data_IF_271070272997
#
_entry.id   IF_271070272997
#
_cell.length_a   1.000
_cell.length_b   1.000
_cell.length_c   1.000
_cell.angle_alpha   90.00
_cell.angle_beta   90.00
_cell.angle_gamma   90.00
#
_symmetry.space_group_name_H-M   'P 1'
#
loop_
_entity.id
_entity.type
_entity.pdbx_description
1 polymer ?
#
# COMPACT_ATOMS: atom_id res chain seq x y z
N UNK A 1 7.52 -8.18 -17.44
CA UNK A 1 8.24 -9.31 -16.74
C UNK A 1 7.35 -10.84 -15.88
N UNK A 2 6.04 -10.48 -16.14
CA UNK A 2 5.00 -11.59 -15.82
C UNK A 2 6.10 -12.98 -15.97
N UNK A 3 6.00 -13.23 -17.38
CA UNK A 3 6.59 -14.32 -18.23
C UNK A 3 7.97 -15.26 -17.48
N UNK A 4 8.79 -14.33 -16.80
CA UNK A 4 9.80 -14.72 -16.16
C UNK A 4 9.61 -15.26 -14.63
N UNK A 5 8.59 -15.20 -14.29
CA UNK A 5 8.43 -15.49 -12.36
C UNK A 5 7.35 -17.16 -12.64
N UNK A 6 8.59 -18.39 -12.26
CA UNK A 6 7.64 -19.39 -12.37
C UNK A 6 6.85 -19.48 -11.15
N UNK A 7 5.70 -20.39 -11.06
CA UNK A 7 4.52 -20.80 -10.32
C UNK A 7 4.90 -20.67 -8.93
N UNK A 8 5.77 -21.16 -8.36
CA UNK A 8 6.47 -20.94 -6.74
C UNK A 8 6.67 -19.24 -6.54
N UNK A 9 7.51 -18.35 -7.53
CA UNK A 9 7.37 -17.13 -7.77
C UNK A 9 5.92 -16.21 -7.28
N UNK A 10 5.02 -16.45 -7.74
CA UNK A 10 3.66 -15.99 -7.73
C UNK A 10 3.13 -16.77 -6.71
N UNK A 11 3.37 -17.89 -6.32
CA UNK A 11 2.48 -18.20 -4.49
C UNK A 11 3.96 -16.79 -3.74
N UNK A 12 4.95 -16.75 -3.80
CA UNK A 12 5.48 -16.02 -2.85
C UNK A 12 5.25 -14.70 -2.32
N UNK A 13 5.02 -14.11 -3.81
CA UNK A 13 4.41 -12.66 -4.10
C UNK A 13 3.04 -12.64 -3.49
N UNK A 14 1.85 -13.76 -3.89
CA UNK A 14 1.02 -13.88 -3.43
C UNK A 14 0.75 -13.86 -1.73
N UNK A 15 1.21 -14.36 -0.86
CA UNK A 15 1.63 -14.42 -0.02
C UNK A 15 2.74 -13.17 1.07
N UNK A 16 3.05 -12.74 0.15
CA UNK A 16 3.64 -11.41 0.55
C UNK A 16 5.18 -11.51 1.09
N UNK A 17 5.71 -12.91 1.30
CA UNK A 17 6.74 -13.66 1.71
C UNK A 17 8.38 -12.96 1.36
N UNK A 18 8.15 -12.24 0.11
CA UNK A 18 9.45 -11.86 -0.46
C UNK A 18 9.45 -10.29 0.52
N UNK A 19 8.46 -9.59 0.98
CA UNK A 19 8.87 -8.22 1.89
C UNK A 19 9.43 -8.76 3.09
N UNK A 20 9.64 -10.22 3.78
CA UNK A 20 10.42 -10.59 4.86
C UNK A 20 11.42 -10.26 5.12
N UNK A 21 12.25 -9.62 4.33
CA UNK A 21 13.34 -8.48 4.12
C UNK A 21 13.41 -7.43 4.88
N UNK A 22 12.17 -7.13 4.80
CA UNK A 22 11.50 -5.22 5.28
C UNK A 22 11.26 -5.59 6.87
N UNK A 23 11.58 -6.52 7.62
CA UNK A 23 11.19 -7.02 8.59
C UNK A 23 12.61 -6.59 9.72
N UNK A 24 13.58 -7.11 9.16
CA UNK A 24 14.63 -6.23 9.40
C UNK A 24 15.23 -4.75 9.50
N UNK A 25 13.95 -4.23 8.42
CA UNK A 25 14.07 -2.63 8.75
C UNK A 25 13.17 -1.88 9.70
N UNK A 26 12.51 -2.91 10.05
CA UNK A 26 11.53 -2.29 11.21
C UNK A 26 12.39 -2.93 12.53
N UNK A 27 13.05 -4.01 12.78
CA UNK A 27 13.75 -4.04 13.85
C UNK A 27 14.68 -3.17 13.92
N UNK A 28 15.39 -2.61 13.23
CA UNK A 28 16.23 -1.63 13.01
C UNK A 28 15.72 -0.14 13.10
N UNK A 29 14.63 0.23 13.13
CA UNK A 29 13.85 1.63 13.24
C UNK A 29 13.59 2.51 12.12
N UNK A 30 14.08 1.68 10.88
CA UNK A 30 14.25 2.23 9.40
C UNK A 30 12.85 2.21 8.79
N UNK A 31 12.15 1.33 9.18
CA UNK A 31 10.57 0.83 8.89
C UNK A 31 9.71 1.03 10.08
N UNK A 32 7.91 1.25 9.80
CA UNK A 32 7.25 0.78 10.42
C UNK A 32 6.48 -0.47 10.00
N UNK A 33 5.52 -0.92 11.09
CA UNK A 33 4.92 -1.90 10.38
C UNK A 33 3.30 -1.45 9.39
N UNK A 34 2.79 -0.13 10.15
CA UNK A 34 1.90 0.47 9.26
C UNK A 34 2.31 2.39 8.73
N UNK A 35 2.37 2.44 7.60
CA UNK A 35 3.04 3.69 7.16
C UNK A 35 2.57 3.93 5.64
N UNK A 36 2.89 5.24 4.84
CA UNK A 36 3.20 5.43 3.65
C UNK A 36 4.07 4.61 2.85
N UNK A 37 3.66 3.83 1.86
CA UNK A 37 4.55 2.82 0.99
C UNK A 37 5.81 3.48 0.37
N UNK A 38 7.18 2.52 0.60
CA UNK A 38 7.95 3.15 0.24
C UNK A 38 8.04 3.24 -1.85
N UNK A 39 8.80 4.31 -1.61
CA UNK A 39 9.12 5.24 -3.19
C UNK A 39 10.26 5.07 -3.29
N UNK A 40 10.79 4.44 -4.86
CA UNK A 40 12.13 4.56 -5.08
C UNK A 40 12.51 5.59 -5.24
N UNK A 41 13.68 5.76 -5.33
CA UNK A 41 15.05 7.34 -5.51
C UNK A 41 14.29 8.21 -6.87
N UNK A 42 14.24 7.58 -7.55
CA UNK A 42 14.27 8.02 -8.97
C UNK A 42 12.38 8.76 -9.11
N UNK A 43 11.99 7.81 -8.51
CA UNK A 43 10.50 8.47 -8.67
C UNK A 43 9.84 9.01 -7.46
N UNK A 44 10.61 9.33 -6.22
CA UNK A 44 10.57 10.26 -5.12
C UNK A 44 9.98 11.85 -5.58
N UNK A 45 10.59 12.70 -6.25
CA UNK A 45 9.69 13.78 -6.85
C UNK A 45 8.65 13.77 -7.59
N UNK A 46 8.23 12.53 -8.30
CA UNK A 46 6.96 12.17 -9.24
C UNK A 46 5.84 12.18 -8.16
N UNK A 47 5.92 11.38 -6.74
CA UNK A 47 5.22 10.66 -5.47
C UNK A 47 5.18 11.59 -4.20
N UNK A 48 6.01 12.43 -4.60
CA UNK A 48 6.15 13.25 -3.27
C UNK A 48 6.31 14.65 -3.85
N UNK A 49 5.19 15.44 -4.00
CA UNK A 49 4.72 16.46 -3.68
C UNK A 49 4.02 17.33 -3.85
N UNK A 50 4.01 18.90 -3.26
CA UNK A 50 2.38 19.46 -2.77
C UNK A 50 2.62 18.75 -1.18
N UNK A 51 1.01 18.86 -1.46
CA UNK A 51 0.27 18.27 0.01
C UNK A 51 0.61 16.79 0.20
N UNK A 52 1.09 15.80 -0.94
CA UNK A 52 1.33 14.55 -0.84
C UNK A 52 3.11 14.23 0.03
N UNK A 53 3.45 15.52 -0.17
CA UNK A 53 5.17 15.42 0.46
C UNK A 53 4.90 15.10 2.05
N UNK A 54 3.65 15.61 2.86
CA UNK A 54 3.44 14.67 4.21
C UNK A 54 4.15 13.55 4.22
N UNK A 55 3.55 12.44 3.66
CA UNK A 55 3.76 11.10 3.52
C UNK A 55 5.52 10.47 3.53
N UNK A 56 6.35 11.74 3.51
CA UNK A 56 7.97 11.86 3.25
C UNK A 56 8.12 12.07 4.78
N UNK A 57 7.35 13.22 5.97
CA UNK A 57 7.48 13.08 7.00
C UNK A 57 7.17 12.23 8.04
N UNK A 58 6.65 10.60 8.00
CA UNK A 58 6.57 9.64 8.59
C UNK A 58 7.67 8.30 7.70
N UNK A 59 8.03 7.45 9.15
CA UNK A 59 8.70 6.36 8.72
C UNK A 59 7.46 5.58 7.38
N UNK A 60 7.97 4.97 6.52
CA UNK A 60 7.72 4.32 5.38
C UNK A 60 7.04 2.76 5.78
N UNK A 61 6.31 2.41 5.71
CA UNK A 61 5.49 1.05 5.96
C UNK A 61 5.54 -0.59 5.02
N UNK A 62 5.81 -1.42 6.04
CA UNK A 62 5.64 -2.27 5.49
C UNK A 62 3.82 -2.59 4.49
N UNK A 63 2.72 -2.38 5.60
CA UNK A 63 1.29 -2.18 5.19
C UNK A 63 1.23 -1.05 5.55
N UNK A 64 -0.16 -0.28 4.80
CA UNK A 64 -0.81 0.60 4.86
C UNK A 64 -2.17 0.86 3.73
N UNK A 65 -2.42 1.44 3.92
CA UNK A 65 -4.00 2.01 3.23
C UNK A 65 -3.40 2.10 1.43
N UNK A 66 -2.69 2.71 1.37
CA UNK A 66 -2.26 2.77 -0.11
C UNK A 66 -1.41 1.49 -0.79
N UNK A 67 -0.92 0.79 0.59
CA UNK A 67 -0.15 -0.66 0.32
C UNK A 67 -1.40 -1.46 -0.22
N UNK A 68 -2.26 -1.65 0.53
CA UNK A 68 -3.65 -2.95 0.39
C UNK A 68 -4.16 -2.30 -0.73
N UNK A 69 -4.76 -0.96 -1.14
CA UNK A 69 -5.15 -0.33 -2.21
C UNK A 69 -4.44 -0.71 -3.60
N UNK A 70 -3.23 -0.78 -3.24
CA UNK A 70 -2.02 -1.24 -4.65
C UNK A 70 -2.39 -2.84 -4.72
N UNK A 71 -2.15 -3.41 -3.43
CA UNK A 71 -2.51 -4.75 -3.67
C UNK A 71 -3.78 -5.70 -4.26
N UNK A 72 -4.93 -4.86 -3.84
CA UNK A 72 -5.69 -5.41 -4.44
C UNK A 72 -6.52 -4.92 -5.78
N UNK A 73 -6.10 -3.55 -6.21
CA UNK A 73 -6.34 -3.24 -7.10
C UNK A 73 -5.20 -2.35 -8.36
N UNK A 74 -3.69 -2.37 -7.94
CA UNK A 74 -2.85 -1.84 -8.72
C UNK A 74 -1.79 -3.61 -9.07
N UNK A 75 -1.83 -4.58 -7.89
CA UNK A 75 -1.15 -5.94 -9.11
C UNK A 75 -1.91 -6.15 -10.05
N UNK A 76 -3.02 -6.00 -10.67
CA UNK A 76 -3.92 -6.48 -11.41
C UNK A 76 -3.63 -5.41 -13.06
N UNK A 77 -2.50 -4.74 -12.99
CA UNK A 77 -2.80 -3.12 -14.01
C UNK A 77 -1.19 -4.01 -14.37
N UNK A 78 -1.07 -4.09 -15.52
CA UNK A 78 0.53 -3.90 -16.08
C UNK A 78 0.76 -3.17 -16.79
N UNK A 79 -0.08 -2.10 -17.14
CA UNK A 79 -0.02 -0.62 -18.21
C UNK A 79 0.34 0.23 -17.01
N UNK A 80 1.51 1.05 -17.28
CA UNK A 80 2.37 1.85 -16.53
C UNK A 80 0.89 2.94 -16.53
N UNK A 81 0.85 3.63 -17.90
CA UNK A 81 -0.55 4.59 -18.17
C UNK A 81 -1.46 4.40 -17.22
N UNK A 82 -1.86 3.28 -17.70
CA UNK A 82 -3.18 3.03 -16.61
C UNK A 82 -3.43 3.10 -15.33
N UNK A 83 -2.51 2.68 -14.64
CA UNK A 83 -2.17 2.61 -13.31
C UNK A 83 -2.13 4.13 -12.81
N UNK A 84 -1.58 4.60 -13.71
CA UNK A 84 -1.12 6.21 -13.19
C UNK A 84 -2.51 7.34 -12.99
N UNK A 85 -3.41 6.91 -13.92
CA UNK A 85 -4.92 7.17 -14.17
C UNK A 85 -6.16 6.48 -13.19
N UNK A 86 -5.41 4.63 -12.80
CA UNK A 86 -6.79 4.62 -12.20
C UNK A 86 -6.47 4.33 -10.53
N UNK A 87 -5.08 3.86 -10.43
CA UNK A 87 -4.84 3.51 -8.96
C UNK A 87 -4.10 4.59 -8.59
N UNK A 88 -3.30 5.27 -8.77
CA UNK A 88 -2.58 6.45 -8.04
C UNK A 88 -2.99 7.40 -8.08
N UNK A 89 -4.27 7.96 -7.84
CA UNK A 89 -4.81 9.11 -7.67
C UNK A 89 -5.32 8.93 -5.98
N UNK A 90 -5.57 7.84 -6.37
CA UNK A 90 -6.72 7.00 -5.22
C UNK A 90 -5.38 6.80 -3.69
N UNK A 91 -4.36 6.17 -4.59
CA UNK A 91 -3.33 5.93 -3.34
C UNK A 91 -2.25 6.86 -2.86
N UNK A 92 -2.13 7.90 -3.61
CA UNK A 92 -1.88 9.09 -3.00
C UNK A 92 -2.51 10.11 -1.84
N UNK A 93 -3.97 9.60 -1.91
CA UNK A 93 -4.49 10.57 -1.26
C UNK A 93 -4.82 9.70 0.20
N UNK A 94 -4.62 8.13 -0.10
CA UNK A 94 -4.81 7.11 1.29
C UNK A 94 -3.90 7.48 1.88
N UNK A 95 -2.51 7.63 1.51
CA UNK A 95 -1.06 8.08 2.12
C UNK A 95 -1.19 9.76 2.70
N UNK A 96 -1.51 10.34 2.31
CA UNK A 96 -2.07 11.72 2.83
C UNK A 96 -3.41 11.71 3.93
N UNK A 97 -4.04 10.73 3.85
CA UNK A 97 -5.14 10.71 4.84
C UNK A 97 -4.40 10.02 6.03
N UNK A 98 -3.98 9.19 5.45
CA UNK A 98 -3.14 8.39 6.92
C UNK A 98 -2.46 9.12 7.76
N UNK A 99 -1.40 9.65 6.68
CA UNK A 99 -0.63 10.78 8.11
C UNK A 99 -1.48 11.71 9.10
N UNK A 100 -2.37 12.38 7.84
CA UNK A 100 -3.31 13.34 9.21
C UNK A 100 -4.13 12.15 10.06
N UNK A 101 -4.58 11.21 9.78
CA UNK A 101 -5.63 10.18 10.58
C UNK A 101 -4.29 9.04 11.75
N UNK A 102 -3.39 9.13 11.56
CA UNK A 102 -2.34 8.11 12.19
C UNK A 102 -2.27 8.20 13.62
N UNK A 103 -2.68 6.57 14.35
CA UNK A 103 -2.80 6.32 15.50
C UNK A 103 -2.69 5.09 15.53
N UNK A 104 -2.36 4.82 17.21
CA UNK A 104 -2.76 2.92 17.25
C UNK A 104 -3.68 2.96 16.80
N UNK A 105 -5.00 2.72 17.00
CA UNK A 105 -6.04 2.28 16.94
C UNK A 105 -6.24 2.16 15.57
N UNK A 106 -6.01 3.19 14.22
CA UNK A 106 -5.86 3.15 13.32
C UNK A 106 -4.80 2.04 12.47
N UNK A 107 -3.40 1.70 13.07
CA UNK A 107 -2.78 1.01 13.11
C UNK A 107 -2.81 -0.60 13.40
N UNK A 108 -3.70 -0.30 14.67
CA UNK A 108 -4.24 -2.01 14.69
C UNK A 108 -5.26 -2.43 13.73
N UNK A 109 -6.54 -1.62 13.09
CA UNK A 109 -7.29 -1.99 12.16
C UNK A 109 -6.56 -2.29 10.86
N UNK A 110 -5.01 -1.53 10.14
CA UNK A 110 -4.76 -1.91 9.45
C UNK A 110 -3.63 -3.05 9.75
N UNK A 111 -3.26 -3.39 10.61
CA UNK A 111 -2.53 -4.52 10.48
C UNK A 111 -3.80 -5.84 10.39
N UNK A 112 -5.16 -5.77 11.04
CA UNK A 112 -6.29 -7.12 10.97
C UNK A 112 -6.36 -6.95 9.27
N UNK A 113 -6.79 -5.76 9.19
CA UNK A 113 -6.74 -5.94 7.40
C UNK A 113 -5.86 -6.40 6.53
N UNK A 114 -4.58 -6.33 6.80
CA UNK A 114 -3.98 -6.84 6.04
C UNK A 114 -4.03 -8.47 6.09
N UNK A 115 -4.13 -8.54 7.41
CA UNK A 115 -3.77 -10.24 7.69
C UNK A 115 -5.25 -11.08 6.90
N UNK A 116 -6.18 -10.22 6.87
CA UNK A 116 -7.78 -10.81 6.39
C UNK A 116 -7.24 -10.65 4.84
N UNK A 117 -7.00 -9.26 4.13
CA UNK A 117 -6.51 -9.92 2.61
C UNK A 117 -5.44 -10.89 2.17
N UNK A 118 -4.60 -10.86 3.22
CA UNK A 118 -3.72 -11.77 2.81
C UNK A 118 -4.18 -13.53 2.49
N UNK A 119 -5.12 -13.51 4.00
CA UNK A 119 -6.26 -14.79 3.40
C UNK A 119 -6.75 -15.09 2.71
N UNK A 120 -7.16 -13.79 2.24
CA UNK A 120 -8.17 -14.30 1.08
C UNK A 120 -7.67 -14.72 0.12
N UNK A 121 -6.45 -13.85 -0.12
CA UNK A 121 -5.51 -13.95 -1.19
C UNK A 121 -5.56 -15.57 -1.50
N UNK A 122 -4.76 -15.90 -0.57
CA UNK A 122 -4.37 -17.60 -0.34
C UNK A 122 -5.67 -18.29 -1.08
N UNK A 123 -6.57 -18.04 -0.28
CA UNK A 123 -7.77 -18.68 -0.73
C UNK A 123 -8.64 -18.27 -2.38
N UNK A 124 -7.50 -17.40 -2.77
CA UNK A 124 -7.84 -17.34 -3.77
C UNK A 124 -9.58 -16.45 -4.16
N UNK A 125 -9.53 -15.57 -3.36
CA UNK A 125 -11.19 -14.44 -3.30
C UNK A 125 -10.39 -12.74 -3.10
N UNK A 126 -11.21 -12.19 -3.00
CA UNK A 126 -10.80 -10.59 -3.33
C UNK A 126 -11.82 -10.08 -2.35
N UNK A 127 -10.74 -9.06 -2.00
CA UNK A 127 -10.87 -8.22 -0.45
C UNK A 127 -11.43 -6.99 -0.60
N UNK A 128 -12.13 -6.44 -1.77
CA UNK A 128 -12.37 -5.39 -2.09
C UNK A 128 -13.29 -4.46 -1.53
N UNK A 129 -13.92 -4.79 -0.27
CA UNK A 129 -14.83 -4.29 0.69
C UNK A 129 -13.89 -3.55 1.70
N UNK A 130 -13.29 -4.22 1.92
CA UNK A 130 -12.12 -4.45 3.56
C UNK A 130 -11.56 -2.71 3.47
N UNK A 131 -11.07 -2.33 2.37
CA UNK A 131 -10.87 -1.00 2.26
C UNK A 131 -11.93 0.38 1.53
N UNK A 132 -12.99 0.82 1.70
CA UNK A 132 -14.10 1.08 1.03
C UNK A 132 -14.31 2.30 2.41
N UNK A 133 -14.43 2.08 3.33
CA UNK A 133 -14.06 3.24 4.35
C UNK A 133 -12.85 4.43 3.93
N UNK A 134 -12.02 3.54 4.28
CA UNK A 134 -10.51 4.33 3.78
C UNK A 134 -10.47 5.34 2.29
N UNK A 135 -11.07 4.59 1.03
CA UNK A 135 -11.09 5.16 -0.12
C UNK A 135 -12.59 5.80 0.14
N UNK A 136 -13.66 6.27 0.70
CA UNK A 136 -14.03 7.06 1.12
C UNK A 136 -13.52 8.38 1.81
N UNK A 137 -12.86 8.16 2.51
CA UNK A 137 -12.28 8.88 3.41
C UNK A 137 -11.14 9.96 2.13
N UNK A 138 -10.48 9.25 1.80
CA UNK A 138 -9.59 9.85 0.63
C UNK A 138 -10.13 10.33 -0.35
N UNK A 139 -11.16 9.71 -1.23
CA UNK A 139 -12.21 10.80 -1.40
C UNK A 139 -12.73 11.93 -1.54
N UNK A 140 -13.23 11.91 0.09
CA UNK A 140 -13.82 13.04 0.99
C UNK A 140 -12.60 14.23 0.99
N UNK A 141 -11.00 13.77 1.45
CA UNK A 141 -9.93 14.38 0.93
C UNK A 141 -9.70 15.48 -0.47
N UNK A 142 -9.79 14.66 -1.36
CA UNK A 142 -9.64 14.85 -3.05
C UNK A 142 -10.42 16.16 -3.67
N UNK A 143 -11.50 16.20 -2.72
CA UNK A 143 -13.09 17.31 -2.97
C UNK A 143 -12.92 18.47 -2.35
N UNK A 144 -12.12 18.50 -1.22
CA UNK A 144 -11.68 19.56 -0.71
C UNK A 144 -10.65 20.91 -1.32
#
# INVERSE_FOLDING_TARGET
DEDRIFPFGHFIRKVKIDELPQLLNILNGTMSIIGPRPVAQDQFDMFRYGKWNEAAKVPVGLSGPAALYDFIYGDQITDEKEYMVKVYPTRRELEYTYVQKAGIFYDLKMIVYTVICILYAVYGKECTWILNEFVEDAKKTMNK
#
